data_IF_865972462285
#
_entry.id   IF_865972462285
#
_cell.length_a   1.000
_cell.length_b   1.000
_cell.length_c   1.000
_cell.angle_alpha   90.00
_cell.angle_beta   90.00
_cell.angle_gamma   90.00
#
_symmetry.space_group_name_H-M   'P 1'
#
loop_
_entity.id
_entity.type
_entity.pdbx_description
1 polymer ?
#
# COMPACT_ATOMS: atom_id res chain seq x y z
N UNK A 1 -5.97 -6.93 -15.78
CA UNK A 1 -4.39 -6.98 -15.60
C UNK A 1 -4.42 -6.01 -14.42
N UNK A 2 -3.48 -5.99 -13.17
CA UNK A 2 -3.29 -5.41 -12.17
C UNK A 2 -1.91 -4.68 -12.24
N UNK A 3 -1.41 -3.83 -12.45
CA UNK A 3 0.05 -3.67 -11.97
C UNK A 3 0.50 -3.09 -10.65
N UNK A 4 1.45 -3.67 -9.86
CA UNK A 4 2.13 -2.79 -8.79
C UNK A 4 2.98 -2.34 -9.40
N UNK A 5 3.25 -1.08 -8.46
CA UNK A 5 4.57 -0.59 -8.76
C UNK A 5 4.71 0.60 -7.16
N UNK A 6 6.19 0.13 -6.97
CA UNK A 6 6.70 1.06 -5.46
C UNK A 6 6.64 2.08 -5.77
N UNK A 7 6.64 2.77 -4.95
CA UNK A 7 6.53 4.71 -4.83
C UNK A 7 6.94 5.08 -3.67
N UNK A 8 7.26 6.24 -3.96
CA UNK A 8 7.79 6.93 -2.54
C UNK A 8 6.53 8.12 -2.56
N UNK A 9 6.27 8.82 -1.17
CA UNK A 9 5.11 9.83 -1.37
C UNK A 9 5.84 11.05 -0.80
N UNK A 10 4.81 11.88 -2.09
CA UNK A 10 5.25 13.29 -2.35
C UNK A 10 5.07 14.39 -1.19
N UNK A 11 3.88 13.46 -1.04
CA UNK A 11 2.55 13.92 -0.15
C UNK A 11 1.76 13.21 0.71
N UNK A 12 1.10 13.22 1.80
CA UNK A 12 0.04 12.93 2.62
C UNK A 12 -0.41 12.19 1.76
N UNK A 13 -1.25 10.56 1.55
CA UNK A 13 -1.89 10.31 1.12
C UNK A 13 -2.70 9.19 2.18
N UNK A 14 -4.02 8.68 1.82
CA UNK A 14 -4.29 7.54 2.27
C UNK A 14 -4.29 6.07 2.04
N UNK A 15 -3.89 5.19 2.98
CA UNK A 15 -3.87 3.88 2.16
C UNK A 15 -5.51 3.48 2.44
N UNK A 16 -5.47 2.86 0.91
CA UNK A 16 -6.89 2.58 0.50
C UNK A 16 -7.58 0.87 1.57
N UNK A 17 -5.95 0.48 1.50
CA UNK A 17 -5.82 -0.96 2.59
C UNK A 17 -6.26 -1.06 3.39
N UNK A 18 -6.38 -0.18 4.16
CA UNK A 18 -6.26 -0.20 5.58
C UNK A 18 -7.66 -0.08 5.96
N UNK A 19 -8.37 -1.15 6.85
CA UNK A 19 -9.85 -1.10 6.83
C UNK A 19 -10.15 -1.84 8.02
N UNK A 20 -10.93 -1.02 9.20
CA UNK A 20 -11.53 -0.12 9.39
C UNK A 20 -10.44 1.61 9.74
N UNK A 21 -9.42 0.86 9.92
CA UNK A 21 -8.87 1.99 10.35
C UNK A 21 -7.28 3.05 9.42
N UNK A 22 -7.93 3.64 8.98
CA UNK A 22 -7.16 4.17 8.26
C UNK A 22 -5.89 5.20 7.58
N UNK A 23 -5.08 4.58 7.99
CA UNK A 23 -3.87 5.22 7.84
C UNK A 23 -3.40 5.73 6.84
N UNK A 24 -3.19 6.83 7.38
CA UNK A 24 -2.49 7.86 5.98
C UNK A 24 -0.74 7.40 6.25
N UNK A 25 -0.30 7.58 4.88
CA UNK A 25 1.02 7.49 4.55
C UNK A 25 1.02 8.59 4.07
N UNK A 26 2.72 9.02 4.88
CA UNK A 26 3.44 10.19 5.10
C UNK A 26 4.24 10.55 3.88
N UNK A 27 4.82 12.25 3.38
CA UNK A 27 5.72 11.92 3.21
C UNK A 27 6.92 11.54 3.33
N UNK A 28 7.69 10.55 1.95
CA UNK A 28 8.80 9.78 2.59
C UNK A 28 8.88 8.28 2.71
N UNK A 29 7.71 8.11 2.98
CA UNK A 29 7.18 6.94 3.28
C UNK A 29 7.29 6.00 1.71
N UNK A 30 7.45 4.81 1.56
CA UNK A 30 7.44 3.38 0.73
C UNK A 30 5.62 3.16 0.62
N UNK A 31 4.95 3.44 -0.77
CA UNK A 31 3.83 2.93 -0.85
C UNK A 31 3.98 1.85 -2.12
N UNK A 32 3.03 0.73 -1.98
CA UNK A 32 2.74 0.24 -3.52
C UNK A 32 1.61 0.98 -4.16
N UNK A 33 1.63 1.01 -4.99
CA UNK A 33 0.66 1.63 -6.18
C UNK A 33 0.19 0.53 -6.90
N UNK A 34 -1.27 0.00 -6.56
CA UNK A 34 -2.04 -0.88 -7.61
C UNK A 34 -2.50 -0.01 -8.83
N UNK A 35 -2.71 -0.58 -9.94
CA UNK A 35 -3.36 0.21 -10.72
C UNK A 35 -3.95 -1.22 -11.85
N UNK A 36 -5.32 -0.94 -11.80
CA UNK A 36 -6.03 -1.66 -12.74
C UNK A 36 -6.48 -1.02 -13.89
N UNK A 37 -6.42 -1.91 -15.42
CA UNK A 37 -7.23 -1.07 -16.58
C UNK A 37 -8.81 -1.20 -16.61
N UNK A 38 -8.81 -0.23 -17.22
CA UNK A 38 -10.59 -0.09 -17.80
C UNK A 38 -10.73 -1.52 -17.90
N UNK A 39 -12.25 -2.32 -17.77
CA UNK A 39 -12.30 -3.46 -18.83
C UNK A 39 -11.36 -4.60 -17.46
N UNK A 40 -11.21 -4.30 -16.52
CA UNK A 40 -10.90 -5.71 -15.53
C UNK A 40 -12.01 -6.17 -14.95
N UNK A 41 -11.89 -7.81 -15.62
CA UNK A 41 -13.36 -8.43 -15.47
C UNK A 41 -13.72 -8.61 -13.97
N UNK A 42 -12.96 -8.99 -12.83
CA UNK A 42 -13.16 -8.94 -11.44
C UNK A 42 -13.35 -7.77 -10.77
N UNK A 43 -12.75 -6.35 -11.10
CA UNK A 43 -13.56 -5.38 -10.49
C UNK A 43 -14.56 -4.77 -10.59
N UNK A 44 -14.69 -4.96 -12.39
CA UNK A 44 -15.83 -3.78 -12.53
C UNK A 44 -16.42 -2.65 -13.17
N UNK A 45 -14.66 -2.23 -13.12
CA UNK A 45 -14.14 -0.83 -13.35
C UNK A 45 -14.62 -0.23 -14.85
N UNK A 46 -15.11 0.35 -14.95
CA UNK A 46 -15.17 1.09 -16.17
C UNK A 46 -14.21 2.00 -16.73
N UNK A 47 -13.52 2.31 -15.81
CA UNK A 47 -12.44 3.44 -16.03
C UNK A 47 -10.83 3.13 -14.79
N UNK A 48 -10.00 3.45 -15.50
CA UNK A 48 -8.38 3.45 -14.13
C UNK A 48 -8.80 3.32 -12.97
N UNK A 49 -8.94 2.16 -12.30
CA UNK A 49 -8.92 2.01 -11.00
C UNK A 49 -7.51 2.34 -10.55
N UNK A 50 -7.50 2.64 -9.31
CA UNK A 50 -5.91 3.43 -8.41
C UNK A 50 -6.27 2.79 -6.74
N UNK A 51 -4.95 2.60 -6.24
CA UNK A 51 -5.21 2.05 -5.09
C UNK A 51 -3.94 2.17 -4.15
N UNK A 52 -3.71 2.78 -3.39
CA UNK A 52 -2.31 3.27 -2.44
C UNK A 52 -2.16 2.39 -1.18
N UNK A 53 -1.49 1.26 -1.11
CA UNK A 53 -0.96 0.40 0.17
C UNK A 53 0.42 0.56 0.71
N UNK A 54 0.06 1.07 2.08
CA UNK A 54 1.15 1.44 3.26
C UNK A 54 1.74 -0.22 3.33
N UNK A 55 3.05 -0.21 3.53
CA UNK A 55 3.92 -0.93 3.79
C UNK A 55 3.29 -2.26 5.11
N UNK A 56 2.87 -1.84 5.97
CA UNK A 56 1.97 -2.38 6.84
C UNK A 56 1.09 -3.17 5.78
N UNK A 57 -0.10 -2.78 5.01
CA UNK A 57 -0.90 -3.55 4.94
C UNK A 57 -0.14 -4.71 3.74
N UNK A 58 0.68 -3.70 2.59
CA UNK A 58 1.49 -4.74 2.19
C UNK A 58 1.83 -5.91 2.21
N UNK A 59 2.40 -6.12 3.64
CA UNK A 59 3.16 -6.98 4.47
C UNK A 59 2.07 -7.93 4.93
N UNK A 60 0.83 -7.82 4.97
CA UNK A 60 -0.21 -8.18 5.88
C UNK A 60 -1.21 -9.11 4.96
N UNK A 61 -0.83 -8.70 3.93
CA UNK A 61 -1.46 -8.74 2.40
C UNK A 61 -0.43 -10.11 1.07
N UNK A 62 0.90 -10.33 1.64
CA UNK A 62 1.78 -11.00 0.92
C UNK A 62 2.47 -10.21 0.38
N UNK A 63 2.44 -8.79 0.12
CA UNK A 63 3.27 -8.59 -0.93
C UNK A 63 4.51 -7.38 -0.16
N UNK A 64 4.77 -7.15 0.83
CA UNK A 64 5.94 -6.97 1.40
C UNK A 64 6.88 -7.02 0.59
N UNK A 65 7.41 -8.49 -0.10
CA UNK A 65 8.84 -8.33 -0.72
C UNK A 65 8.90 -7.33 -2.33
N UNK A 66 7.32 -6.94 -2.23
CA UNK A 66 7.27 -5.69 -3.42
C UNK A 66 8.12 -4.44 -2.67
N UNK A 67 7.56 -4.16 -1.90
CA UNK A 67 7.83 -2.86 -1.41
C UNK A 67 9.51 -2.21 -0.87
N UNK A 68 9.99 -3.15 -0.35
CA UNK A 68 11.44 -3.84 -0.21
C UNK A 68 12.26 -2.64 1.09
N UNK A 69 10.64 -2.93 2.34
CA UNK A 69 11.37 -2.37 3.49
C UNK A 69 11.90 -3.27 3.99
N UNK A 70 13.22 -3.42 4.56
CA UNK A 70 13.94 -3.93 5.70
C UNK A 70 12.70 -4.00 6.77
N UNK A 71 12.89 -5.16 7.54
CA UNK A 71 12.15 -4.58 8.28
C UNK A 71 13.02 -4.12 9.48
N UNK A 72 13.01 -3.32 9.48
CA UNK A 72 13.25 -1.80 10.47
C UNK A 72 12.66 -2.60 11.51
N UNK A 73 12.48 -3.71 12.40
CA UNK A 73 12.72 -4.18 13.96
C UNK A 73 12.30 -2.92 14.35
N UNK A 74 10.73 -2.78 14.78
CA UNK A 74 10.39 -1.69 16.29
C UNK A 74 10.70 -2.84 17.06
N UNK A 75 11.40 -2.50 17.91
CA UNK A 75 12.16 -2.89 19.15
C UNK A 75 10.64 -3.21 19.60
N UNK A 76 9.96 -4.19 19.94
CA UNK A 76 8.28 -4.54 20.89
C UNK A 76 8.90 -3.59 22.06
N UNK A 77 8.05 -2.48 22.11
CA UNK A 77 8.13 -1.70 23.61
C UNK A 77 8.47 -2.05 24.57
N UNK A 78 9.66 -1.84 25.26
CA UNK A 78 10.12 -2.38 26.38
C UNK A 78 9.27 -2.07 27.20
N UNK A 79 9.31 -2.77 27.92
CA UNK A 79 8.12 -3.40 29.16
C UNK A 79 7.53 -1.71 30.24
N UNK A 80 6.45 -1.99 30.61
CA UNK A 80 6.25 -1.56 32.14
C UNK A 80 5.10 -3.05 32.91
#
# INVERSE_FOLDING_TARGET
>A
MIRSTVRTARKSRGCDACWPIRRTIKPGERYLECVASPDHGDLGNTGWWRMSECAGCAHRYGRGHLIGVDVVDTPAAVAS
#
